data_IF_039919245626
#
_entry.id   IF_039919245626
#
_cell.length_a   1.000
_cell.length_b   1.000
_cell.length_c   1.000
_cell.angle_alpha   90.00
_cell.angle_beta   90.00
_cell.angle_gamma   90.00
#
_symmetry.space_group_name_H-M   'P 1'
#
loop_
_entity.id
_entity.type
_entity.pdbx_description
1 polymer ?
#
# COMPACT_ATOMS: atom_id res chain seq x y z
N UNK A 1 35.31 -46.51 -19.48
CA UNK A 1 35.22 -46.51 -20.34
C UNK A 1 34.53 -45.61 -21.21
N UNK A 2 34.52 -44.31 -21.58
CA UNK A 2 34.03 -43.67 -22.97
C UNK A 2 32.83 -43.69 -22.82
N UNK A 3 32.24 -42.58 -23.20
CA UNK A 3 32.89 -41.27 -23.60
C UNK A 3 32.12 -39.91 -23.51
N UNK A 4 32.79 -38.59 -23.40
CA UNK A 4 32.43 -37.75 -23.18
C UNK A 4 32.57 -36.90 -25.01
N UNK A 5 30.92 -35.93 -25.25
CA UNK A 5 30.87 -35.20 -26.10
C UNK A 5 30.59 -33.76 -25.80
N UNK A 6 31.56 -32.59 -25.67
CA UNK A 6 31.73 -31.64 -25.74
C UNK A 6 30.76 -30.79 -26.87
N UNK A 7 29.75 -29.92 -26.54
CA UNK A 7 29.40 -29.23 -28.22
C UNK A 7 29.51 -28.10 -27.66
N UNK A 8 30.44 -26.72 -27.63
CA UNK A 8 30.47 -25.58 -28.36
C UNK A 8 29.37 -24.46 -27.92
N UNK A 9 29.79 -23.26 -27.76
CA UNK A 9 29.29 -22.25 -27.50
C UNK A 9 29.35 -21.73 -29.19
N UNK A 10 28.41 -20.69 -29.59
CA UNK A 10 28.65 -19.82 -30.13
C UNK A 10 27.75 -18.68 -30.00
N UNK A 11 28.52 -17.33 -30.00
CA UNK A 11 28.52 -16.05 -29.44
C UNK A 11 27.86 -15.64 -30.65
N UNK A 12 26.54 -14.75 -30.58
CA UNK A 12 26.05 -14.12 -31.81
C UNK A 12 25.94 -12.65 -30.94
N UNK A 13 26.88 -11.52 -30.88
CA UNK A 13 26.06 -10.02 -30.88
C UNK A 13 25.62 -9.40 -32.13
N UNK A 14 25.07 -9.02 -32.10
CA UNK A 14 24.27 -7.67 -32.84
C UNK A 14 24.04 -6.96 -32.31
N UNK A 15 24.73 -6.23 -32.31
CA UNK A 15 24.86 -4.54 -31.95
C UNK A 15 24.33 -3.82 -33.81
N UNK A 16 22.96 -3.21 -33.70
CA UNK A 16 22.18 -2.52 -34.01
C UNK A 16 21.51 -0.90 -33.57
N UNK A 17 22.37 0.21 -33.82
CA UNK A 17 22.00 1.56 -33.03
C UNK A 17 21.05 1.72 -34.01
N UNK A 18 20.08 2.55 -33.95
CA UNK A 18 19.79 3.64 -34.10
C UNK A 18 19.32 4.99 -33.36
N UNK A 19 20.33 6.19 -33.29
CA UNK A 19 19.90 7.43 -33.09
C UNK A 19 18.40 7.71 -33.49
N UNK A 20 17.48 8.11 -32.89
CA UNK A 20 16.22 9.62 -33.11
C UNK A 20 15.83 10.67 -32.03
N UNK A 21 16.44 11.29 -32.26
CA UNK A 21 16.41 12.82 -31.70
C UNK A 21 14.96 13.07 -31.18
N UNK A 22 14.98 14.20 -29.91
CA UNK A 22 14.23 14.57 -29.43
C UNK A 22 13.47 15.68 -30.17
N UNK A 23 12.12 15.73 -30.32
CA UNK A 23 11.26 17.21 -30.72
C UNK A 23 10.80 17.91 -30.13
N UNK A 24 11.33 18.86 -29.14
CA UNK A 24 10.23 19.46 -28.12
C UNK A 24 10.00 20.22 -28.84
N UNK A 25 8.13 20.50 -28.51
CA UNK A 25 7.48 21.34 -28.74
C UNK A 25 7.09 21.93 -27.95
N UNK A 26 7.16 23.61 -27.45
CA UNK A 26 7.05 24.51 -26.85
C UNK A 26 6.02 25.14 -27.55
N UNK A 27 4.65 24.70 -26.78
CA UNK A 27 3.52 26.02 -27.23
C UNK A 27 3.56 27.19 -26.23
N UNK A 28 4.05 28.22 -27.25
CA UNK A 28 3.45 29.32 -26.75
C UNK A 28 2.45 29.65 -26.27
N UNK A 29 2.36 30.00 -24.72
CA UNK A 29 1.26 30.63 -24.55
C UNK A 29 0.62 32.09 -25.04
N UNK A 30 -0.38 32.76 -25.27
CA UNK A 30 -0.70 33.75 -25.87
C UNK A 30 -1.26 34.42 -25.18
N UNK A 31 -0.26 35.73 -24.44
CA UNK A 31 -0.42 36.36 -23.44
C UNK A 31 -1.83 37.45 -23.60
N UNK A 32 -2.73 37.22 -22.75
CA UNK A 32 -3.91 37.97 -22.80
C UNK A 32 -3.42 39.63 -22.24
N UNK A 33 -4.24 40.91 -22.71
CA UNK A 33 -4.20 41.67 -22.53
C UNK A 33 -5.09 41.84 -21.30
N UNK A 34 -4.82 42.82 -19.97
CA UNK A 34 -5.49 43.21 -19.06
C UNK A 34 -6.18 44.63 -19.22
N UNK A 35 -7.32 44.73 -19.54
CA UNK A 35 -7.64 46.74 -19.63
C UNK A 35 -7.53 46.97 -18.32
N UNK A 36 -6.98 48.78 -18.06
CA UNK A 36 -6.31 49.10 -17.16
C UNK A 36 -7.47 49.32 -15.90
N UNK A 37 -7.06 49.67 -14.53
CA UNK A 37 -7.83 50.23 -13.52
C UNK A 37 -7.98 51.72 -13.84
N UNK A 38 -9.68 51.63 -13.25
CA UNK A 38 -10.01 53.27 -12.41
C UNK A 38 -10.26 53.25 -11.03
N UNK A 39 -9.58 54.47 -10.46
CA UNK A 39 -9.71 54.46 -9.35
C UNK A 39 -10.89 54.81 -8.66
N UNK A 40 -11.36 55.10 -7.73
CA UNK A 40 -12.79 55.42 -7.08
C UNK A 40 -12.34 55.16 -5.57
N UNK A 41 -12.74 56.47 -5.00
CA UNK A 41 -12.42 57.56 -4.18
C UNK A 41 -12.92 57.17 -2.78
N UNK A 42 -12.48 56.79 -1.30
CA UNK A 42 -13.40 56.45 -0.24
C UNK A 42 -14.05 57.37 0.14
N UNK A 43 -15.73 56.78 0.62
CA UNK A 43 -16.18 57.90 2.04
C UNK A 43 -16.78 56.37 2.90
N UNK A 44 -16.99 56.91 4.12
CA UNK A 44 -16.70 57.08 5.49
C UNK A 44 -17.24 55.97 6.30
N UNK A 45 -15.77 56.07 7.58
CA UNK A 45 -16.35 55.67 9.11
C UNK A 45 -16.97 55.61 9.67
N UNK A 46 -17.83 54.54 9.19
CA UNK A 46 -19.19 54.50 10.70
C UNK A 46 -18.99 53.60 11.87
N UNK A 47 -19.41 53.93 12.88
CA UNK A 47 -19.15 53.47 14.37
C UNK A 47 -19.42 52.41 14.64
N UNK A 48 -18.78 51.52 15.75
CA UNK A 48 -18.94 50.47 15.99
C UNK A 48 -20.00 50.20 16.69
N UNK A 49 -20.82 49.13 16.77
CA UNK A 49 -21.74 48.20 17.59
C UNK A 49 -21.87 46.61 17.71
N UNK A 50 -22.36 46.40 19.14
CA UNK A 50 -21.39 45.76 20.16
C UNK A 50 -21.34 43.68 19.69
N UNK A 51 -20.41 43.60 20.18
CA UNK A 51 -19.86 42.09 20.47
C UNK A 51 -21.46 40.86 21.15
N UNK A 52 -21.31 39.95 19.95
CA UNK A 52 -21.94 38.85 20.29
C UNK A 52 -21.27 38.03 21.42
N UNK A 53 -21.58 37.58 22.59
CA UNK A 53 -21.70 36.61 23.76
C UNK A 53 -21.60 35.32 23.06
N UNK A 54 -20.47 34.47 23.46
CA UNK A 54 -20.18 33.20 23.23
C UNK A 54 -20.69 32.51 22.75
N UNK A 55 -21.06 32.19 21.55
CA UNK A 55 -22.08 30.43 20.84
C UNK A 55 -21.03 29.17 21.94
N UNK A 56 -21.64 28.68 22.53
CA UNK A 56 -20.86 27.19 22.54
C UNK A 56 -20.79 26.61 21.34
N UNK A 57 -19.54 25.63 22.01
CA UNK A 57 -18.48 25.04 20.41
C UNK A 57 -19.45 23.47 20.16
N UNK A 58 -19.81 23.37 19.14
CA UNK A 58 -20.76 22.06 18.88
C UNK A 58 -19.87 20.69 19.24
N UNK A 59 -20.55 19.71 19.88
CA UNK A 59 -19.76 18.74 20.63
C UNK A 59 -19.03 17.77 19.04
N UNK A 60 -17.62 18.01 18.98
CA UNK A 60 -16.89 16.80 17.95
C UNK A 60 -17.65 15.70 17.52
N UNK A 61 -18.46 15.51 16.26
CA UNK A 61 -18.97 14.21 16.15
C UNK A 61 -18.09 14.10 14.70
N UNK A 62 -17.15 12.97 15.35
CA UNK A 62 -16.81 12.11 14.55
C UNK A 62 -16.21 10.70 14.92
N UNK A 63 -17.31 10.04 15.07
CA UNK A 63 -17.43 8.71 15.78
C UNK A 63 -18.01 7.97 14.14
N UNK A 64 -16.39 7.20 14.00
CA UNK A 64 -16.01 6.41 12.34
C UNK A 64 -17.71 5.23 12.85
N UNK A 65 -17.85 4.44 12.00
CA UNK A 65 -18.63 3.55 11.99
C UNK A 65 -18.17 2.15 11.98
N UNK A 66 -18.39 1.80 13.37
CA UNK A 66 -17.96 0.62 13.59
C UNK A 66 -17.94 -0.70 12.57
N UNK A 67 -16.98 -1.35 12.29
CA UNK A 67 -16.66 -2.49 11.45
C UNK A 67 -16.27 -3.30 12.34
N UNK A 68 -17.41 -3.58 13.07
CA UNK A 68 -17.48 -5.17 13.77
C UNK A 68 -18.79 -5.38 13.84
N UNK A 69 -19.44 -6.98 13.36
CA UNK A 69 -19.89 -7.54 14.38
C UNK A 69 -19.33 -8.01 15.29
N UNK A 70 -20.33 -7.90 16.28
CA UNK A 70 -20.14 -8.10 18.14
C UNK A 70 -18.98 -7.08 18.98
N UNK A 71 -20.20 -6.14 19.65
CA UNK A 71 -20.45 -6.14 21.12
C UNK A 71 -18.83 -5.55 21.75
N UNK A 72 -18.24 -4.31 22.02
CA UNK A 72 -17.57 -3.51 23.33
C UNK A 72 -17.81 -4.07 24.10
N UNK A 73 -17.19 -4.33 24.85
CA UNK A 73 -17.02 -3.98 26.31
C UNK A 73 -15.24 -3.58 26.97
N UNK A 74 -15.47 -2.37 27.82
CA UNK A 74 -14.19 -1.37 27.98
C UNK A 74 -13.87 -2.01 29.31
N UNK A 75 -12.70 -2.21 29.74
CA UNK A 75 -11.75 -2.11 30.92
C UNK A 75 -11.66 -2.87 32.17
N UNK A 76 -11.53 -3.99 32.15
CA UNK A 76 -10.54 -4.37 33.67
C UNK A 76 -9.70 -5.19 32.91
N UNK A 77 -8.46 -5.09 33.28
CA UNK A 77 -7.39 -6.12 33.22
C UNK A 77 -7.12 -7.29 33.76
N UNK A 78 -7.43 -8.71 33.35
CA UNK A 78 -6.85 -9.85 33.85
C UNK A 78 -5.61 -9.73 33.49
N UNK A 79 -4.47 -10.34 34.61
CA UNK A 79 -3.45 -10.81 34.01
C UNK A 79 -3.44 -11.85 32.99
N UNK A 80 -3.47 -11.70 31.62
CA UNK A 80 -3.19 -12.23 30.24
C UNK A 80 -1.87 -12.97 30.18
N UNK A 81 -1.91 -14.12 30.42
CA UNK A 81 -0.74 -14.76 29.43
C UNK A 81 -0.50 -14.22 28.74
N UNK A 82 1.52 -14.05 28.71
CA UNK A 82 2.12 -13.56 27.40
C UNK A 82 1.31 -13.83 26.50
N UNK A 83 1.15 -12.18 25.39
CA UNK A 83 0.46 -12.61 24.05
C UNK A 83 0.77 -13.72 23.43
N UNK A 84 0.50 -14.52 22.68
CA UNK A 84 0.95 -15.40 22.27
C UNK A 84 1.72 -14.75 20.57
N UNK A 85 2.91 -14.95 20.48
CA UNK A 85 3.52 -13.94 19.35
C UNK A 85 3.27 -14.17 18.44
N UNK A 86 3.07 -13.09 17.44
CA UNK A 86 2.37 -13.22 16.15
C UNK A 86 3.21 -14.56 15.50
N UNK A 87 2.89 -15.29 14.56
CA UNK A 87 3.61 -16.31 14.19
C UNK A 87 4.35 -15.68 12.95
N UNK A 88 4.16 -14.42 12.36
CA UNK A 88 4.97 -13.46 11.39
C UNK A 88 4.96 -12.13 12.04
N UNK A 89 5.96 -11.59 11.63
CA UNK A 89 6.37 -10.14 12.14
C UNK A 89 6.93 -9.52 10.63
N UNK A 90 6.45 -8.67 9.85
CA UNK A 90 7.17 -7.92 9.04
C UNK A 90 7.09 -6.63 9.28
N UNK A 91 8.66 -5.75 9.18
CA UNK A 91 8.89 -4.27 9.44
C UNK A 91 9.72 -3.65 8.51
N UNK A 92 9.34 -2.43 7.86
CA UNK A 92 9.90 -1.94 6.48
C UNK A 92 10.03 -0.12 7.42
N UNK A 93 10.94 0.36 7.46
CA UNK A 93 11.44 1.35 7.70
C UNK A 93 12.21 2.41 6.60
N UNK A 94 11.68 3.67 6.42
CA UNK A 94 12.38 4.60 5.72
C UNK A 94 11.62 6.30 5.60
N UNK A 95 12.81 6.67 6.73
CA UNK A 95 11.78 8.44 7.60
C UNK A 95 11.72 9.26 5.78
N UNK A 96 12.42 9.12 4.94
CA UNK A 96 12.27 10.08 3.79
C UNK A 96 11.08 9.62 3.04
N UNK A 97 10.83 8.57 2.88
CA UNK A 97 8.96 8.20 2.25
C UNK A 97 7.64 8.60 3.44
N UNK A 98 6.83 8.60 1.90
CA UNK A 98 5.23 8.87 2.55
C UNK A 98 4.92 8.23 3.27
N UNK A 99 5.20 6.87 3.73
CA UNK A 99 4.88 6.07 4.19
C UNK A 99 6.62 5.04 4.81
N UNK A 100 6.61 5.66 6.29
CA UNK A 100 7.84 5.98 6.52
C UNK A 100 8.29 4.72 7.28
N UNK A 101 7.12 3.99 8.04
CA UNK A 101 7.36 2.69 8.58
C UNK A 101 5.98 2.11 8.26
N UNK A 102 6.06 0.67 8.26
CA UNK A 102 5.15 -0.64 7.88
C UNK A 102 5.72 -1.81 9.45
N UNK A 103 4.49 -1.95 9.98
CA UNK A 103 4.62 -2.93 10.64
C UNK A 103 3.11 -4.21 10.68
N UNK A 104 3.97 -5.05 9.88
CA UNK A 104 2.23 -6.23 9.90
C UNK A 104 2.78 -7.26 11.08
N UNK A 105 2.06 -7.72 11.51
CA UNK A 105 1.96 -9.54 12.59
C UNK A 105 1.10 -10.16 12.69
N UNK A 106 0.60 -11.02 11.74
CA UNK A 106 -0.36 -12.61 11.48
C UNK A 106 0.02 -13.44 12.11
N UNK A 107 -1.08 -14.25 12.32
CA UNK A 107 -0.96 -15.47 12.55
C UNK A 107 -0.60 -16.49 11.20
N UNK A 108 -0.78 -17.68 11.77
CA UNK A 108 -0.46 -19.00 10.55
C UNK A 108 -2.19 -19.03 9.24
N UNK A 109 -2.98 -18.55 9.92
CA UNK A 109 -4.21 -18.46 9.12
C UNK A 109 -4.52 -17.05 8.34
N UNK A 110 -3.36 -15.92 8.93
CA UNK A 110 -3.24 -14.74 7.92
C UNK A 110 -4.37 -13.36 8.24
N UNK A 111 -4.94 -14.10 9.82
CA UNK A 111 -5.29 -12.91 10.40
C UNK A 111 -4.02 -12.31 11.41
N UNK A 112 -4.81 -10.65 11.59
CA UNK A 112 -3.10 -10.50 12.01
C UNK A 112 -3.87 -8.27 11.51
N UNK A 113 -2.72 -7.69 12.39
CA UNK A 113 -2.85 -6.73 12.02
C UNK A 113 -1.87 -5.49 11.51
N UNK A 114 -2.33 -4.65 10.35
CA UNK A 114 -0.83 -3.60 9.74
C UNK A 114 -1.34 -2.04 10.54
N UNK A 115 0.20 -1.66 10.90
CA UNK A 115 0.52 -0.57 11.82
C UNK A 115 1.36 0.15 10.38
N UNK A 116 0.90 1.13 10.01
CA UNK A 116 1.73 2.41 9.15
C UNK A 116 1.74 3.59 9.23
N UNK A 117 3.08 4.26 9.51
CA UNK A 117 3.01 5.68 9.73
C UNK A 117 3.60 6.41 8.28
N UNK A 118 2.53 7.20 8.16
CA UNK A 118 3.12 8.63 7.23
C UNK A 118 3.54 9.84 7.43
N UNK A 119 4.28 9.90 6.50
CA UNK A 119 5.24 11.34 6.65
C UNK A 119 4.97 12.38 7.65
N UNK A 120 5.48 13.13 8.44
CA UNK A 120 4.86 13.30 9.65
C UNK A 120 3.88 13.56 10.67
N UNK A 121 3.29 12.47 10.29
CA UNK A 121 2.76 11.97 11.23
C UNK A 121 3.23 11.40 12.66
N UNK A 122 2.62 11.33 13.83
CA UNK A 122 3.61 10.93 15.61
C UNK A 122 2.83 9.65 15.49
N UNK A 123 1.64 9.08 15.21
CA UNK A 123 1.46 8.23 15.58
C UNK A 123 1.32 6.80 14.17
N UNK A 124 1.21 5.89 14.68
CA UNK A 124 0.97 4.48 13.76
C UNK A 124 -0.71 4.67 13.53
N UNK A 125 -1.19 4.41 12.11
CA UNK A 125 -2.58 4.07 12.00
C UNK A 125 -2.23 2.57 11.87
N UNK A 126 -3.14 2.17 12.86
CA UNK A 126 -3.44 0.48 13.10
C UNK A 126 -4.66 0.05 12.85
N UNK A 127 -5.29 -1.00 11.86
CA UNK A 127 -5.98 -1.91 11.57
C UNK A 127 -5.70 -3.39 11.20
N UNK A 128 -7.37 -4.02 11.35
CA UNK A 128 -6.78 -5.50 11.54
C UNK A 128 -6.87 -5.55 10.07
N UNK A 129 -6.19 -6.70 9.42
CA UNK A 129 -5.81 -7.91 7.80
C UNK A 129 -6.19 -8.83 7.80
N UNK A 130 -6.35 -9.26 7.11
CA UNK A 130 -6.32 -10.66 6.97
C UNK A 130 -5.69 -10.88 5.30
N UNK A 131 -4.07 -11.39 5.39
CA UNK A 131 -3.63 -11.98 4.74
C UNK A 131 -4.29 -13.07 3.89
N UNK A 132 -4.26 -13.14 2.44
CA UNK A 132 -4.84 -13.70 1.40
C UNK A 132 -4.31 -15.50 1.38
N UNK A 133 -4.74 -16.79 1.15
CA UNK A 133 -4.24 -17.65 1.18
C UNK A 133 -3.39 -17.86 0.17
N UNK A 134 -3.22 -17.59 -0.61
CA UNK A 134 -2.62 -17.17 -2.31
C UNK A 134 -0.93 -16.60 -1.92
N UNK A 135 -1.24 -15.29 -0.80
CA UNK A 135 -0.31 -14.69 -0.20
C UNK A 135 0.33 -15.42 0.61
N UNK A 136 0.15 -16.21 1.53
CA UNK A 136 0.51 -16.72 2.89
C UNK A 136 1.52 -18.24 1.86
N UNK A 137 0.74 -18.51 1.23
CA UNK A 137 1.43 -20.18 -0.03
C UNK A 137 2.37 -19.17 -0.29
N UNK A 138 3.00 -18.14 -1.18
CA UNK A 138 3.84 -17.81 -1.34
C UNK A 138 4.77 -17.16 -0.48
N UNK A 139 4.38 -16.73 0.38
CA UNK A 139 5.40 -16.54 1.70
C UNK A 139 6.45 -18.09 2.42
N UNK A 140 5.28 -18.95 2.43
CA UNK A 140 5.52 -19.86 3.33
C UNK A 140 6.18 -20.85 2.47
N UNK A 141 6.18 -21.47 0.94
CA UNK A 141 6.73 -21.47 -0.43
C UNK A 141 8.28 -20.97 0.36
N UNK A 142 8.54 -19.92 0.39
CA UNK A 142 9.64 -19.36 0.17
C UNK A 142 10.74 -19.24 1.28
N UNK A 143 9.94 -19.56 2.80
CA UNK A 143 10.50 -19.26 3.59
C UNK A 143 10.89 -21.29 4.16
N UNK A 144 10.10 -22.36 3.47
CA UNK A 144 10.45 -23.76 3.45
C UNK A 144 11.54 -23.92 2.62
N UNK A 145 11.88 -22.85 1.17
CA UNK A 145 12.96 -23.25 0.51
C UNK A 145 14.16 -22.63 1.02
N UNK A 146 14.04 -21.26 2.18
CA UNK A 146 15.32 -21.30 2.95
C UNK A 146 15.67 -21.75 3.90
N UNK A 147 14.62 -23.15 4.13
CA UNK A 147 14.83 -23.66 5.71
C UNK A 147 15.03 -22.45 6.56
N UNK A 148 13.97 -21.67 6.36
CA UNK A 148 14.16 -20.01 7.01
C UNK A 148 14.37 -20.13 8.71
N UNK A 149 14.05 -21.01 9.65
CA UNK A 149 14.30 -20.89 11.53
C UNK A 149 15.29 -22.05 11.26
N UNK A 150 16.26 -23.05 10.40
CA UNK A 150 17.16 -23.58 10.63
C UNK A 150 18.47 -22.98 10.36
N UNK A 151 17.80 -21.96 9.09
CA UNK A 151 19.55 -21.39 8.50
C UNK A 151 20.28 -20.45 9.39
N UNK A 152 21.60 -20.38 9.12
CA UNK A 152 22.27 -19.23 9.99
C UNK A 152 22.51 -18.06 8.74
N UNK A 153 21.93 -18.08 6.90
CA UNK A 153 22.25 -17.24 6.32
C UNK A 153 21.92 -15.92 6.64
N UNK A 154 22.78 -14.86 6.53
CA UNK A 154 22.96 -13.38 6.39
C UNK A 154 22.23 -12.99 4.97
N UNK A 155 20.86 -12.58 4.47
CA UNK A 155 20.50 -11.89 3.96
C UNK A 155 21.01 -10.68 3.19
N UNK A 156 21.29 -9.67 3.65
CA UNK A 156 22.15 -8.42 3.64
C UNK A 156 23.20 -8.56 2.60
N UNK A 157 22.70 -7.35 1.37
CA UNK A 157 23.86 -7.65 0.80
C UNK A 157 24.97 -7.11 0.68
N UNK A 158 26.48 -7.18 -0.03
CA UNK A 158 27.62 -6.55 1.08
C UNK A 158 27.59 -4.43 0.97
N UNK A 159 26.49 -3.85 -0.49
CA UNK A 159 26.96 -2.94 -0.29
C UNK A 159 25.52 -2.24 0.40
N UNK A 160 25.44 -1.16 0.82
CA UNK A 160 24.20 -0.43 1.95
C UNK A 160 23.22 0.29 1.06
N UNK A 161 21.97 -0.26 0.80
CA UNK A 161 21.06 0.28 0.11
C UNK A 161 19.87 0.95 0.93
N UNK A 162 20.35 1.28 2.47
CA UNK A 162 19.20 1.66 3.28
C UNK A 162 18.60 3.00 3.07
N UNK A 163 18.99 3.86 1.88
CA UNK A 163 18.19 4.79 1.23
C UNK A 163 16.89 4.16 0.38
N UNK A 164 16.58 3.07 0.70
CA UNK A 164 15.72 1.91 0.04
C UNK A 164 14.58 1.39 0.99
N UNK A 165 15.42 1.80 1.79
CA UNK A 165 14.90 0.97 3.17
C UNK A 165 14.95 0.12 3.84
N UNK A 166 14.76 -0.20 5.04
CA UNK A 166 15.34 -1.24 5.90
C UNK A 166 13.88 -2.55 6.11
N UNK A 167 14.22 -3.26 5.66
CA UNK A 167 13.11 -4.56 6.30
C UNK A 167 13.86 -5.60 7.09
N UNK A 168 12.77 -5.93 8.49
CA UNK A 168 13.36 -6.80 9.54
C UNK A 168 12.07 -7.79 8.93
N UNK A 169 12.36 -8.99 9.35
CA UNK A 169 11.37 -10.17 8.91
C UNK A 169 11.66 -11.11 10.09
N UNK A 170 10.45 -11.06 11.01
CA UNK A 170 10.86 -12.69 11.96
C UNK A 170 9.08 -13.17 11.66
N UNK A 171 9.98 -15.04 12.13
CA UNK A 171 9.39 -16.17 12.21
C UNK A 171 9.26 -16.42 13.25
N UNK A 172 8.18 -16.74 14.03
CA UNK A 172 8.01 -17.85 15.11
C UNK A 172 7.04 -19.20 15.09
N UNK A 173 7.77 -20.48 15.38
CA UNK A 173 6.90 -21.93 14.87
C UNK A 173 7.31 -22.72 15.60
N UNK A 174 6.66 -23.09 16.26
CA UNK A 174 6.63 -24.65 17.32
C UNK A 174 8.12 -24.41 18.82
N UNK A 175 7.71 -22.60 18.98
CA UNK A 175 8.87 -22.31 20.35
C UNK A 175 10.04 -22.26 19.32
N UNK A 176 10.29 -22.31 17.96
CA UNK A 176 11.76 -21.87 17.49
C UNK A 176 11.40 -20.43 17.26
N UNK A 177 12.07 -19.59 16.88
CA UNK A 177 11.96 -17.89 16.65
C UNK A 177 12.80 -17.66 15.47
N UNK A 178 13.30 -17.07 14.40
CA UNK A 178 13.97 -16.51 13.50
C UNK A 178 13.90 -14.76 13.33
N UNK A 179 14.74 -14.16 13.48
CA UNK A 179 14.33 -13.11 12.79
C UNK A 179 15.76 -12.26 11.99
N UNK A 180 15.77 -11.55 10.73
CA UNK A 180 16.67 -11.12 9.91
C UNK A 180 16.05 -9.55 9.41
N UNK A 181 17.41 -9.09 9.30
CA UNK A 181 17.35 -7.23 8.90
C UNK A 181 18.19 -6.91 7.74
N UNK A 182 17.82 -6.80 7.05
CA UNK A 182 18.53 -6.77 5.61
C UNK A 182 17.94 -5.22 4.74
N UNK A 183 18.50 -3.90 4.13
CA UNK A 183 18.05 -3.56 2.90
C UNK A 183 17.91 -3.73 1.74
N UNK A 184 19.10 -4.73 1.05
CA UNK A 184 18.64 -5.06 -0.13
C UNK A 184 19.32 -6.93 0.06
N UNK A 185 18.94 -8.06 -0.36
CA UNK A 185 19.22 -8.91 -0.89
C UNK A 185 19.27 -9.32 -2.58
N UNK A 186 20.37 -10.45 -2.77
CA UNK A 186 20.24 -10.69 -3.83
C UNK A 186 19.65 -12.40 -3.61
N UNK A 187 19.13 -12.86 -2.69
CA UNK A 187 18.54 -13.89 -2.13
C UNK A 187 17.24 -13.79 -2.44
N UNK A 188 16.90 -15.16 -3.45
CA UNK A 188 15.51 -15.00 -3.99
C UNK A 188 14.21 -15.14 -3.48
N UNK A 189 14.81 -15.95 -2.92
CA UNK A 189 13.23 -15.80 -1.93
C UNK A 189 12.98 -15.12 -0.29
N UNK A 190 14.04 -14.62 -0.08
CA UNK A 190 14.40 -13.19 1.23
C UNK A 190 13.31 -12.16 -0.16
N UNK A 191 13.76 -11.68 -0.93
CA UNK A 191 13.27 -11.24 -1.81
C UNK A 191 12.08 -11.34 -2.06
N UNK A 192 10.96 -12.08 -2.64
CA UNK A 192 9.86 -12.97 -2.53
C UNK A 192 9.42 -12.53 -1.64
N UNK A 193 9.70 -12.63 -0.19
CA UNK A 193 8.70 -12.59 1.16
C UNK A 193 8.61 -10.89 1.25
N UNK A 194 9.96 -10.46 0.79
CA UNK A 194 9.59 -8.30 0.86
C UNK A 194 8.95 -8.05 0.04
N UNK A 195 8.73 -8.47 -1.35
CA UNK A 195 7.95 -7.78 -2.20
C UNK A 195 6.81 -8.30 -2.15
N UNK A 196 5.77 -9.62 -1.19
CA UNK A 196 4.51 -10.01 -0.91
C UNK A 196 4.08 -9.16 0.22
N UNK A 197 4.95 -8.86 1.29
CA UNK A 197 4.82 -7.79 2.02
C UNK A 197 4.78 -6.33 1.93
N UNK A 198 4.95 -5.77 0.64
CA UNK A 198 4.93 -4.37 -0.09
C UNK A 198 4.18 -4.96 -0.85
N UNK A 199 3.36 -5.40 -1.21
CA UNK A 199 1.97 -6.20 -2.05
C UNK A 199 1.11 -5.63 -1.44
N UNK A 200 0.83 -6.51 0.09
CA UNK A 200 -0.08 -6.49 0.99
C UNK A 200 -0.21 -4.87 1.52
N UNK A 201 0.78 -4.37 1.89
CA UNK A 201 0.56 -3.64 2.11
C UNK A 201 0.65 -2.10 1.53
N UNK A 202 0.53 -2.14 -0.02
CA UNK A 202 0.02 -1.32 -0.77
C UNK A 202 -1.65 -1.60 -1.26
N UNK A 203 -1.76 -2.77 -1.02
CA UNK A 203 -3.31 -2.84 -0.71
C UNK A 203 -4.23 -2.29 -0.15
N UNK A 204 -3.49 -2.82 1.08
CA UNK A 204 -4.02 -2.43 2.38
C UNK A 204 -4.18 -0.64 2.17
N UNK A 205 -3.14 0.39 2.30
CA UNK A 205 -3.28 1.67 2.05
C UNK A 205 -4.26 2.12 1.21
N UNK A 206 -4.00 1.70 -0.21
CA UNK A 206 -5.01 2.04 -0.79
C UNK A 206 -6.42 1.53 -0.67
N UNK A 207 -6.39 0.54 0.33
CA UNK A 207 -7.94 0.94 0.69
C UNK A 207 -8.25 1.50 1.99
N UNK A 208 -7.63 2.11 2.95
CA UNK A 208 -7.17 3.07 3.92
C UNK A 208 -7.69 4.43 3.15
N UNK A 209 -6.78 4.85 2.23
CA UNK A 209 -6.78 6.10 1.37
C UNK A 209 -8.27 6.41 0.88
N UNK A 210 -8.64 5.12 -0.01
CA UNK A 210 -9.63 5.21 -0.45
C UNK A 210 -11.01 5.43 0.78
N UNK A 211 -11.60 4.64 1.73
CA UNK A 211 -11.80 4.52 2.72
C UNK A 211 -11.89 6.18 3.29
N UNK A 212 -10.91 6.82 3.29
CA UNK A 212 -10.66 8.34 4.15
C UNK A 212 -11.24 9.38 3.25
N UNK A 213 -11.15 9.40 1.78
CA UNK A 213 -11.58 9.59 0.71
C UNK A 213 -13.08 9.48 0.35
N UNK A 214 -13.54 8.62 0.91
CA UNK A 214 -15.10 8.67 0.65
C UNK A 214 -15.74 9.47 1.76
N UNK A 215 -15.20 9.59 3.24
CA UNK A 215 -15.67 10.39 4.18
C UNK A 215 -15.11 12.02 4.49
N UNK A 216 -14.11 12.01 3.63
CA UNK A 216 -13.89 13.33 3.81
C UNK A 216 -13.23 14.40 2.63
N UNK A 217 -12.62 13.57 1.83
CA UNK A 217 -13.09 14.06 0.34
C UNK A 217 -12.86 13.29 -0.51
N UNK A 218 -14.45 13.29 -1.09
CA UNK A 218 -14.67 12.57 -2.00
C UNK A 218 -14.34 12.34 -3.56
N UNK A 219 -14.17 13.89 -3.34
CA UNK A 219 -13.47 14.07 -5.23
C UNK A 219 -12.04 13.76 -5.29
N UNK A 220 -11.68 13.36 -4.27
CA UNK A 220 -9.74 12.74 -4.88
C UNK A 220 -10.19 11.20 -5.37
N UNK A 221 -11.52 10.26 -4.94
CA UNK A 221 -11.31 8.71 -5.00
C UNK A 221 -11.26 8.64 -6.79
N UNK A 222 -11.03 9.12 -8.08
CA UNK A 222 -11.01 9.18 -9.16
C UNK A 222 -9.53 8.94 -9.20
N UNK A 223 -8.58 9.85 -8.73
CA UNK A 223 -7.05 9.58 -8.82
C UNK A 223 -6.76 8.33 -8.10
N UNK A 224 -7.50 8.28 -7.03
CA UNK A 224 -6.74 6.72 -5.92
C UNK A 224 -7.02 5.59 -7.14
N UNK A 225 -8.19 5.66 -7.80
CA UNK A 225 -8.82 4.67 -9.19
C UNK A 225 -7.87 3.93 -9.91
N UNK A 226 -7.09 5.36 -10.66
CA UNK A 226 -5.83 5.60 -11.48
C UNK A 226 -4.81 4.29 -11.12
N UNK A 227 -4.94 5.02 -9.31
CA UNK A 227 -3.75 4.75 -8.71
C UNK A 227 -3.91 2.85 -8.46
N UNK A 228 -4.78 2.57 -8.27
CA UNK A 228 -5.43 1.11 -8.45
C UNK A 228 -4.91 0.58 -9.51
N UNK A 229 -5.37 0.85 -10.38
CA UNK A 229 -5.36 0.58 -11.96
C UNK A 229 -4.00 0.36 -11.69
N UNK A 230 -3.22 1.35 -11.75
CA UNK A 230 -1.45 1.06 -11.77
C UNK A 230 -1.06 -0.15 -11.02
N UNK A 231 -1.22 -0.07 -9.87
CA UNK A 231 -1.02 -0.99 -9.07
C UNK A 231 -1.27 -2.65 -9.84
N UNK A 232 -2.20 -2.64 -9.91
CA UNK A 232 -3.03 -4.12 -10.42
C UNK A 232 -2.04 -4.58 -11.81
N UNK A 233 -1.84 -3.38 -13.05
CA UNK A 233 -1.24 -3.64 -14.04
C UNK A 233 0.23 -3.87 -13.84
N UNK A 234 0.69 -3.54 -12.88
CA UNK A 234 2.19 -3.57 -12.19
C UNK A 234 2.61 -4.70 -11.52
N UNK A 235 1.67 -5.49 -11.12
CA UNK A 235 1.37 -6.52 -10.34
C UNK A 235 2.12 -6.48 -8.77
N UNK A 236 1.02 -5.45 -8.30
CA UNK A 236 1.82 -4.24 -7.56
C UNK A 236 0.62 -4.78 -6.42
N UNK A 237 -0.33 -5.87 -6.36
CA UNK A 237 -1.68 -5.90 -5.37
C UNK A 237 -1.41 -7.42 -5.31
N UNK A 238 -1.45 -8.24 -3.56
CA UNK A 238 -0.82 -8.90 -3.05
C UNK A 238 -1.77 -10.32 -3.46
N UNK A 239 -3.53 -9.76 -3.26
CA UNK A 239 -3.81 -11.21 -4.36
C UNK A 239 -5.16 -9.55 -5.06
N UNK A 240 -5.74 -9.05 -6.51
CA UNK A 240 -6.48 -8.45 -6.73
C UNK A 240 -8.04 -9.17 -6.33
N UNK A 241 -8.37 -10.42 -6.35
CA UNK A 241 -9.43 -10.88 -6.04
C UNK A 241 -10.02 -10.37 -4.30
N UNK A 242 -9.43 -10.34 -3.65
CA UNK A 242 -9.32 -9.68 -2.29
C UNK A 242 -10.33 -8.20 -2.33
N UNK A 243 -9.72 -7.74 -3.07
CA UNK A 243 -10.86 -6.04 -3.59
C UNK A 243 -11.89 -6.65 -3.69
N UNK A 244 -12.22 -7.48 -4.44
CA UNK A 244 -13.88 -7.58 -4.71
C UNK A 244 -15.17 -7.24 -3.76
N UNK A 245 -15.10 -7.78 -2.89
CA UNK A 245 -16.13 -7.14 -1.86
C UNK A 245 -16.13 -5.79 -1.76
N UNK A 246 -14.98 -5.05 -0.94
CA UNK A 246 -14.71 -3.56 -1.30
C UNK A 246 -15.30 -2.81 -2.40
N UNK A 247 -14.91 -3.30 -3.62
CA UNK A 247 -14.82 -2.60 -5.14
C UNK A 247 -16.70 -2.57 -5.75
N UNK A 248 -17.12 -3.74 -5.08
CA UNK A 248 -18.85 -3.91 -5.21
C UNK A 248 -19.23 -3.15 -4.23
N UNK A 249 -18.85 -2.65 -3.40
CA UNK A 249 -19.18 -1.65 -2.28
C UNK A 249 -19.33 -0.61 -2.89
N UNK A 250 -18.05 0.17 -3.23
CA UNK A 250 -17.54 1.46 -3.83
C UNK A 250 -18.25 1.59 -5.43
N UNK A 251 -18.90 0.50 -5.68
CA UNK A 251 -19.25 0.97 -7.22
C UNK A 251 -20.93 0.79 -6.73
N UNK A 252 -21.52 0.74 -5.78
CA UNK A 252 -22.92 1.23 -4.90
C UNK A 252 -22.55 2.46 -4.46
N UNK A 253 -21.58 3.12 -4.08
CA UNK A 253 -21.40 4.26 -3.18
C UNK A 253 -21.80 5.83 -3.92
N UNK A 254 -22.39 6.17 -3.76
CA UNK A 254 -23.40 7.62 -4.14
C UNK A 254 -22.43 8.70 -3.68
N UNK A 255 -21.61 8.19 -2.31
CA UNK A 255 -21.10 9.92 -1.99
C UNK A 255 -19.92 9.94 -2.86
N UNK A 256 -19.18 8.96 -3.56
CA UNK A 256 -18.06 9.02 -4.46
C UNK A 256 -18.66 9.14 -6.15
N UNK A 257 -17.87 10.24 -6.85
CA UNK A 257 -18.23 10.91 -8.15
C UNK A 257 -18.55 9.26 -8.96
N UNK A 258 -19.63 9.28 -9.96
CA UNK A 258 -19.80 8.49 -10.84
C UNK A 258 -18.69 7.67 -11.65
N UNK A 259 -17.53 8.74 -11.90
CA UNK A 259 -16.63 8.06 -12.96
C UNK A 259 -15.96 7.27 -11.72
N UNK A 260 -15.45 6.88 -10.39
CA UNK A 260 -14.78 6.13 -9.67
C UNK A 260 -15.61 5.19 -9.53
N UNK A 261 -16.90 5.43 -9.04
CA UNK A 261 -18.07 4.28 -9.59
C UNK A 261 -17.95 3.38 -10.70
N UNK A 262 -17.80 4.07 -11.81
CA UNK A 262 -17.66 2.97 -12.86
C UNK A 262 -16.14 2.42 -13.37
N UNK A 263 -15.33 2.86 -12.58
CA UNK A 263 -14.18 2.73 -12.30
C UNK A 263 -14.00 1.22 -11.43
N UNK A 264 -14.54 1.29 -10.11
CA UNK A 264 -14.98 0.23 -9.73
C UNK A 264 -15.35 -0.51 -10.59
N UNK A 265 -16.61 -1.00 -11.09
CA UNK A 265 -17.13 -1.85 -11.94
C UNK A 265 -15.87 -2.25 -13.15
N UNK A 266 -15.77 -1.09 -13.86
CA UNK A 266 -14.52 -1.73 -14.41
C UNK A 266 -13.05 -3.11 -14.32
N UNK A 267 -12.61 -2.52 -12.96
CA UNK A 267 -11.95 -3.29 -12.36
C UNK A 267 -12.53 -5.03 -12.23
N UNK A 268 -14.34 -4.52 -11.57
CA UNK A 268 -14.69 -5.96 -11.49
C UNK A 268 -15.01 -7.10 -12.50
N UNK A 269 -14.63 -6.38 -13.58
CA UNK A 269 -15.32 -7.12 -14.83
C UNK A 269 -13.87 -7.64 -15.43
N UNK A 270 -13.03 -6.84 -15.32
CA UNK A 270 -11.19 -7.27 -15.30
C UNK A 270 -10.82 -8.39 -14.86
N UNK A 271 -11.21 -8.76 -13.32
CA UNK A 271 -11.06 -9.50 -12.81
C UNK A 271 -12.24 -11.03 -13.08
N UNK A 272 -12.91 -10.55 -13.42
CA UNK A 272 -14.07 -12.12 -13.96
C UNK A 272 -13.76 -12.42 -15.23
N UNK A 273 -13.07 -11.27 -16.02
CA UNK A 273 -12.32 -12.19 -17.49
C UNK A 273 -11.10 -12.86 -17.26
N UNK A 274 -10.37 -12.59 -16.02
CA UNK A 274 -9.19 -13.10 -16.13
C UNK A 274 -9.42 -14.64 -15.14
N UNK A 275 -10.12 -14.29 -14.06
CA UNK A 275 -11.09 -15.79 -13.83
C UNK A 275 -10.95 -16.68 -14.88
N UNK A 276 -12.29 -16.29 -15.55
CA UNK A 276 -12.85 -17.04 -16.65
C UNK A 276 -11.87 -17.13 -17.35
N UNK A 277 -10.34 -17.05 -17.92
CA UNK A 277 -9.17 -17.18 -18.54
C UNK A 277 -8.31 -18.02 -18.09
N UNK A 278 -8.45 -18.26 -16.73
CA UNK A 278 -7.37 -19.18 -16.08
C UNK A 278 -8.21 -20.51 -15.56
N UNK A 279 -9.62 -20.73 -15.62
CA UNK A 279 -10.53 -21.51 -15.72
C UNK A 279 -10.36 -22.37 -16.75
N UNK A 280 -10.31 -21.18 -18.10
CA UNK A 280 -10.00 -22.20 -19.14
C UNK A 280 -8.67 -22.86 -19.95
N UNK A 281 -7.52 -22.75 -18.84
CA UNK A 281 -6.47 -23.08 -19.14
C UNK A 281 -5.63 -24.08 -18.65
#
# INVERSE_FOLDING_TARGET
>A
MRSIKIFTILIGILVLGSAFSADGQTRKRKTVTKPAATAEKPPPVVAASPEPKAAAAPPKRNERPDFNGAAAIQSAEPIRAAPDRPAYRYEFTQPDFIISRIVIEHGTDGTGTIAFKKKGADEMITDPIKVSALALERINAALTSMNFLDSTENYQYEKDYSHLGIVKFALTRDGRMRDVTYNWTENKDAKTIMNEYRKITNQFVWIFDISLSRENQPLEAPKLFDSLDSMIKRNEISDPYQLEPFLKELSNDERIPLIARNHAVRVLKQFEKERKKDENK
#
